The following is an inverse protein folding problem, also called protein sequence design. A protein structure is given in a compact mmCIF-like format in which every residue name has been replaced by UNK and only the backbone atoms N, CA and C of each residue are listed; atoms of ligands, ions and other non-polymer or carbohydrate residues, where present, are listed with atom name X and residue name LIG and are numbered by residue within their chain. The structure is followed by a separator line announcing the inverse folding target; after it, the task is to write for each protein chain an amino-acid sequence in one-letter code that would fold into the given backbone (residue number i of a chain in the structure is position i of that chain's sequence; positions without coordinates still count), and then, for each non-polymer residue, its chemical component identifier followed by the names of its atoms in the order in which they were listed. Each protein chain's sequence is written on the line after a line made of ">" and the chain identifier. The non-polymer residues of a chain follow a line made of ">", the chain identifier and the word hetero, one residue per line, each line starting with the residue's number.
data_IF_045929237747
#
_entry.id   IF_045929237747
#
_cell.length_a   1.000
_cell.length_b   1.000
_cell.length_c   1.000
_cell.angle_alpha   90.00
_cell.angle_beta   90.00
_cell.angle_gamma   90.00
#
_symmetry.space_group_name_H-M   'P 1'
#
loop_
_entity.id
_entity.type
_entity.pdbx_description
1 polymer ?
#
# COMPACT_ATOMS: atom_id res chain seq x y z
N UNK A 1 16.54 8.76 17.73
CA UNK A 1 15.96 9.65 16.29
C UNK A 1 14.55 8.30 16.61
N UNK A 2 13.44 9.35 15.88
CA UNK A 2 12.13 8.82 16.15
C UNK A 2 11.66 7.63 15.20
N UNK A 3 11.07 6.62 15.31
CA UNK A 3 10.59 5.39 14.67
C UNK A 3 10.05 4.93 13.83
N UNK A 4 10.31 6.20 12.63
CA UNK A 4 9.85 6.02 11.38
C UNK A 4 8.62 6.52 11.58
N UNK A 5 7.99 6.97 12.06
CA UNK A 5 6.62 7.84 12.37
C UNK A 5 6.32 9.65 12.66
N UNK A 6 7.80 10.17 12.65
CA UNK A 6 7.90 11.70 12.62
C UNK A 6 8.32 12.19 11.88
N UNK A 7 7.69 13.49 11.68
CA UNK A 7 8.06 14.59 10.06
C UNK A 7 8.52 15.69 11.18
N UNK A 8 9.46 16.48 10.77
CA UNK A 8 10.25 17.72 11.50
C UNK A 8 9.07 18.54 10.73
N UNK A 9 8.48 19.94 11.50
CA UNK A 9 7.75 20.84 10.51
C UNK A 9 8.96 21.91 10.09
N UNK A 10 9.43 21.89 9.10
CA UNK A 10 9.98 22.25 8.34
C UNK A 10 9.30 24.15 7.77
N UNK A 11 10.35 25.31 8.71
CA UNK A 11 9.69 26.53 8.78
C UNK A 11 8.13 27.17 8.48
N UNK A 12 7.50 26.39 9.67
CA UNK A 12 6.27 26.39 10.42
C UNK A 12 4.96 26.04 9.17
N UNK A 13 5.45 25.22 7.83
CA UNK A 13 4.27 24.23 7.04
C UNK A 13 4.00 23.24 7.57
N UNK A 14 3.09 23.25 8.44
CA UNK A 14 2.60 22.24 9.49
C UNK A 14 1.69 21.23 8.33
N UNK A 15 1.17 21.63 7.44
CA UNK A 15 0.05 21.23 6.47
C UNK A 15 0.74 20.21 5.65
N UNK A 16 2.07 20.52 5.06
CA UNK A 16 3.03 19.69 4.20
C UNK A 16 3.58 18.73 5.52
N UNK A 17 4.02 19.16 6.23
CA UNK A 17 4.70 17.94 7.36
C UNK A 17 3.78 16.66 7.83
N UNK A 18 2.31 16.93 7.89
CA UNK A 18 1.02 16.32 8.28
C UNK A 18 0.91 15.68 6.92
N UNK A 19 0.60 15.85 5.85
CA UNK A 19 0.54 15.85 4.63
C UNK A 19 1.20 13.85 4.01
N UNK A 20 2.99 14.50 4.34
CA UNK A 20 3.86 13.69 4.56
C UNK A 20 4.10 12.47 5.45
N UNK A 21 3.66 13.04 6.91
CA UNK A 21 3.21 12.00 7.78
C UNK A 21 1.87 11.04 7.68
N UNK A 22 0.51 11.43 6.76
CA UNK A 22 -0.45 10.21 6.55
C UNK A 22 0.34 9.70 5.63
N UNK A 23 1.05 9.81 4.29
CA UNK A 23 1.76 9.13 3.32
C UNK A 23 2.56 8.28 3.82
N UNK A 24 3.39 8.47 4.98
CA UNK A 24 4.01 7.68 5.72
C UNK A 24 3.45 6.51 6.37
N UNK A 25 2.20 6.91 7.20
CA UNK A 25 1.08 6.33 7.74
C UNK A 25 0.37 5.15 6.66
N UNK A 26 0.22 5.41 5.70
CA UNK A 26 -0.37 4.83 4.55
C UNK A 26 0.65 4.05 4.07
N UNK A 27 1.90 4.40 3.80
CA UNK A 27 3.47 3.64 2.89
C UNK A 27 3.06 2.06 3.81
N UNK A 28 3.60 2.08 5.07
CA UNK A 28 3.32 1.42 6.35
C UNK A 28 2.48 0.25 6.85
N UNK A 29 0.73 0.82 6.36
CA UNK A 29 -0.62 -0.01 6.41
C UNK A 29 -1.13 0.07 7.98
N UNK A 30 -0.45 0.87 8.59
CA UNK A 30 0.06 0.76 10.20
C UNK A 30 -1.61 0.88 10.68
N UNK A 31 -2.41 1.60 9.77
CA UNK A 31 -4.45 1.65 10.11
C UNK A 31 -4.52 0.59 9.68
N UNK A 32 -4.41 0.28 8.89
CA UNK A 32 -4.71 -1.64 8.64
C UNK A 32 -3.99 -2.62 8.89
N UNK A 33 -3.08 -2.73 9.86
CA UNK A 33 -2.83 -3.63 10.67
C UNK A 33 -3.19 -3.63 12.06
N UNK A 34 -3.54 -2.20 12.74
CA UNK A 34 -4.66 -1.64 13.74
C UNK A 34 -5.81 -2.42 13.70
N UNK A 35 -6.18 -2.40 12.59
CA UNK A 35 -7.76 -2.97 12.47
C UNK A 35 -7.76 -4.45 12.94
N UNK A 36 -6.58 -4.75 11.77
CA UNK A 36 -6.79 -6.13 11.88
C UNK A 36 -6.08 -6.86 13.35
N UNK A 37 -5.35 -6.37 14.00
CA UNK A 37 -5.14 -6.33 15.45
C UNK A 37 -6.35 -5.88 16.50
N UNK A 38 -7.11 -5.60 16.27
CA UNK A 38 -8.59 -5.11 17.39
C UNK A 38 -8.89 -6.30 17.83
N UNK A 39 -8.95 -7.57 16.93
CA UNK A 39 -9.27 -9.02 17.39
C UNK A 39 -8.48 -10.16 16.93
N UNK A 40 -8.45 -11.13 17.64
CA UNK A 40 -7.27 -12.66 17.16
C UNK A 40 -8.12 -12.97 16.21
N UNK A 41 -6.92 -13.04 15.05
CA UNK A 41 -7.61 -14.01 13.98
C UNK A 41 -6.55 -15.46 14.18
N UNK A 42 -7.36 -16.10 14.31
CA UNK A 42 -6.89 -17.93 13.90
C UNK A 42 -5.95 -18.12 13.20
N UNK A 43 -4.82 -18.42 13.44
CA UNK A 43 -3.21 -18.82 12.28
C UNK A 43 -4.06 -19.67 11.01
N UNK A 44 -5.01 -20.32 10.83
CA UNK A 44 -5.27 -21.22 9.75
C UNK A 44 -5.84 -19.66 8.86
N UNK A 45 -7.01 -19.34 9.22
CA UNK A 45 -7.77 -17.90 8.72
C UNK A 45 -6.97 -17.24 8.02
N UNK A 46 -5.32 -16.80 9.20
CA UNK A 46 -4.44 -15.41 8.74
C UNK A 46 -3.78 -15.89 7.63
N UNK A 47 -3.48 -17.60 7.60
CA UNK A 47 -3.09 -18.13 6.12
C UNK A 47 -3.67 -18.07 4.99
N UNK A 48 -4.88 -18.59 5.06
CA UNK A 48 -6.04 -18.24 4.08
C UNK A 48 -5.84 -16.93 3.43
N UNK A 49 -6.28 -16.10 4.55
CA UNK A 49 -6.17 -14.29 3.90
C UNK A 49 -4.89 -13.69 3.45
N UNK A 50 -4.00 -14.27 3.96
CA UNK A 50 -2.30 -13.57 3.21
C UNK A 50 -2.34 -14.04 2.04
N UNK A 51 -3.10 -15.75 1.94
CA UNK A 51 -2.74 -16.33 0.59
C UNK A 51 -3.04 -15.82 -0.76
N UNK A 52 -4.68 -15.54 -0.09
CA UNK A 52 -5.36 -14.71 -0.74
C UNK A 52 -5.24 -13.39 -1.42
N UNK A 53 -4.74 -12.75 -0.53
CA UNK A 53 -3.66 -11.23 -0.77
C UNK A 53 -2.63 -11.54 -1.26
N UNK A 54 -1.74 -12.59 -1.45
CA UNK A 54 -0.88 -12.02 -2.05
C UNK A 54 -1.10 -12.25 -3.77
N UNK A 55 -2.04 -13.72 -3.53
CA UNK A 55 -2.79 -14.20 -5.09
C UNK A 55 -3.32 -12.56 -5.59
N UNK A 56 -4.40 -11.81 -5.14
CA UNK A 56 -4.62 -10.62 -5.54
C UNK A 56 -4.00 -9.81 -6.02
N UNK A 57 -3.24 -9.44 -5.30
CA UNK A 57 -1.79 -8.43 -6.11
C UNK A 57 -1.04 -9.15 -6.60
N UNK A 58 -0.73 -10.46 -7.12
CA UNK A 58 -0.03 -10.97 -7.93
C UNK A 58 -0.71 -11.12 -9.06
N UNK A 59 -2.18 -11.22 -9.32
CA UNK A 59 -3.36 -11.03 -10.59
C UNK A 59 -3.25 -9.81 -11.09
N UNK A 60 -3.15 -8.60 -10.17
CA UNK A 60 -3.77 -7.72 -10.79
C UNK A 60 -2.02 -6.80 -11.41
N UNK A 61 -1.03 -6.91 -10.94
CA UNK A 61 0.30 -6.85 -11.52
C UNK A 61 0.27 -7.75 -12.74
N UNK A 62 -0.05 -9.11 -13.13
CA UNK A 62 -0.14 -9.58 -14.28
C UNK A 62 -1.12 -8.66 -15.70
N UNK A 63 -2.34 -8.32 -14.87
CA UNK A 63 -3.56 -7.66 -15.23
C UNK A 63 -2.83 -6.18 -15.54
N UNK A 64 -2.24 -5.69 -14.83
CA UNK A 64 -1.61 -4.39 -15.55
C UNK A 64 -0.68 -4.26 -16.46
N UNK A 65 0.48 -5.22 -16.57
CA UNK A 65 1.30 -5.36 -16.95
C UNK A 65 1.17 -5.99 -18.67
N UNK A 66 0.09 -6.45 -18.80
CA UNK A 66 -0.85 -6.88 -20.17
C UNK A 66 -1.78 -5.78 -20.37
N UNK A 67 -2.07 -5.05 -19.88
CA UNK A 67 -3.33 -3.56 -20.28
C UNK A 67 -2.18 -2.66 -20.88
N UNK A 68 -0.74 -2.64 -20.23
CA UNK A 68 0.32 -1.82 -20.64
C UNK A 68 0.64 -1.90 -22.15
N UNK A 69 1.08 -3.34 -22.37
CA UNK A 69 1.60 -4.04 -23.16
C UNK A 69 0.63 -4.19 -24.56
N UNK A 70 -0.71 -3.83 -24.09
CA UNK A 70 -1.72 -3.83 -25.41
C UNK A 70 -2.04 -2.09 -25.77
N UNK A 71 -1.72 -1.53 -25.01
CA UNK A 71 -2.00 0.01 -25.18
C UNK A 71 -0.67 0.55 -25.96
N UNK A 72 0.69 0.11 -25.64
CA UNK A 72 2.24 0.36 -26.62
C UNK A 72 1.70 -0.31 -27.93
N UNK A 73 1.27 -1.63 -28.32
CA UNK A 73 0.59 -2.05 -29.22
C UNK A 73 0.16 -1.00 -30.08
N UNK A 74 -1.18 -0.71 -29.51
CA UNK A 74 -1.61 0.55 -29.95
C UNK A 74 -1.56 1.89 -29.94
N UNK A 75 -0.14 2.46 -29.57
CA UNK A 75 0.55 3.51 -29.85
C UNK A 75 1.39 3.09 -30.77
N UNK A 76 2.01 2.21 -31.14
CA UNK A 76 2.61 1.71 -32.32
C UNK A 76 1.83 1.82 -33.84
N UNK A 77 0.28 1.82 -33.77
CA UNK A 77 -0.34 1.93 -35.18
C UNK A 77 -1.14 0.80 -35.55
N UNK A 78 -1.68 -0.39 -34.66
CA UNK A 78 -1.87 -1.41 -35.15
C UNK A 78 -3.61 -1.08 -34.57
#
# INVERSE_FOLDING_TARGET
>A
MGTGRSVKVVKGAVDEAYFKLIQIIKRNNVVGELRLAKRHEKRGVKRRRLESKRWRTQFANEVRKKVQLVNEIRKQGA
#
